data_IF_379203464335
#
_entry.id   IF_379203464335
#
_cell.length_a   1.000
_cell.length_b   1.000
_cell.length_c   1.000
_cell.angle_alpha   90.00
_cell.angle_beta   90.00
_cell.angle_gamma   90.00
#
_symmetry.space_group_name_H-M   'P 1'
#
loop_
_entity.id
_entity.type
_entity.pdbx_description
1 polymer ?
#
# COMPACT_ATOMS: atom_id res chain seq x y z
N UNK A 1 4.30 -28.11 10.06
CA UNK A 1 3.47 -27.14 9.55
C UNK A 1 3.97 -25.70 9.77
N UNK A 2 4.49 -25.02 8.89
CA UNK A 2 5.36 -23.90 9.22
C UNK A 2 4.67 -23.00 9.42
N UNK A 3 6.05 -22.23 10.65
CA UNK A 3 5.01 -20.79 11.15
C UNK A 3 5.61 -19.39 10.52
N UNK A 4 5.18 -19.54 8.67
CA UNK A 4 5.49 -18.58 8.12
C UNK A 4 4.84 -17.36 7.91
N UNK A 5 3.18 -17.40 8.59
CA UNK A 5 2.16 -16.46 8.98
C UNK A 5 2.47 -15.25 9.77
N UNK A 6 3.08 -15.89 10.97
CA UNK A 6 3.94 -15.03 12.31
C UNK A 6 5.40 -14.03 11.97
N UNK A 7 5.81 -14.26 11.21
CA UNK A 7 6.87 -13.51 10.72
C UNK A 7 6.81 -13.00 9.26
N UNK A 8 5.36 -12.63 8.80
CA UNK A 8 5.43 -11.95 8.10
C UNK A 8 4.48 -10.51 8.41
N UNK A 9 3.86 -11.13 9.68
CA UNK A 9 3.28 -10.01 10.06
C UNK A 9 4.04 -9.09 10.95
N UNK A 10 4.90 -9.70 11.73
CA UNK A 10 6.04 -9.00 12.28
C UNK A 10 6.79 -7.86 11.44
N UNK A 11 7.32 -8.30 10.01
CA UNK A 11 7.77 -7.32 9.21
C UNK A 11 7.44 -6.89 8.53
N UNK A 12 5.84 -6.89 8.38
CA UNK A 12 4.79 -5.55 7.85
C UNK A 12 4.55 -4.42 8.92
N UNK A 13 4.59 -5.03 10.81
CA UNK A 13 4.54 -3.97 11.39
C UNK A 13 5.68 -2.88 11.94
N UNK A 14 7.06 -3.91 12.25
CA UNK A 14 8.59 -3.39 12.02
C UNK A 14 8.59 -2.33 10.63
N UNK A 15 7.81 -2.47 9.51
CA UNK A 15 8.09 -1.42 8.27
C UNK A 15 6.94 0.09 8.26
N UNK A 16 6.05 -0.37 9.12
CA UNK A 16 4.81 0.32 9.35
C UNK A 16 5.15 1.47 10.41
N UNK A 17 6.43 1.25 11.40
CA UNK A 17 6.57 1.93 12.41
C UNK A 17 7.61 2.45 12.22
N UNK A 18 8.27 1.97 11.59
CA UNK A 18 9.49 2.71 10.56
C UNK A 18 9.27 4.16 10.00
N UNK A 19 8.05 3.75 8.93
CA UNK A 19 7.55 4.70 8.21
C UNK A 19 6.70 5.52 8.85
N UNK A 20 5.97 5.66 10.52
CA UNK A 20 5.55 6.79 11.17
C UNK A 20 6.82 6.83 11.39
N UNK A 21 8.06 6.64 11.83
CA UNK A 21 8.85 7.68 12.38
C UNK A 21 9.49 8.59 11.27
N UNK A 22 9.87 8.33 9.92
CA UNK A 22 9.99 8.94 8.88
C UNK A 22 8.86 10.12 8.85
N UNK A 23 7.71 10.13 8.63
CA UNK A 23 6.72 10.53 8.52
C UNK A 23 6.75 11.97 9.72
N UNK A 24 7.25 11.40 11.05
CA UNK A 24 6.94 12.13 11.41
C UNK A 24 8.14 13.44 11.73
N UNK A 25 9.44 12.92 11.09
CA UNK A 25 10.19 13.52 11.24
C UNK A 25 9.83 14.34 9.75
N UNK A 26 9.14 14.39 8.73
CA UNK A 26 8.91 15.08 7.15
C UNK A 26 8.03 16.34 7.78
N UNK A 27 7.25 15.32 8.65
CA UNK A 27 6.02 16.77 9.27
C UNK A 27 6.47 17.60 10.04
N UNK A 28 7.66 17.12 11.23
CA UNK A 28 8.65 18.70 11.96
C UNK A 28 8.97 19.30 10.70
N UNK A 29 9.91 18.65 9.90
CA UNK A 29 10.74 19.74 8.97
C UNK A 29 9.60 20.39 7.83
N UNK A 30 8.59 20.59 8.13
CA UNK A 30 7.91 21.53 6.99
C UNK A 30 6.71 22.17 8.39
N UNK A 31 7.52 22.14 9.76
CA UNK A 31 6.64 23.54 10.37
C UNK A 31 5.66 23.49 11.06
N UNK A 32 5.34 22.00 10.93
CA UNK A 32 4.26 21.11 11.58
C UNK A 32 3.71 21.07 12.71
N UNK A 33 3.09 21.15 13.99
CA UNK A 33 3.13 20.73 15.77
C UNK A 33 2.67 19.54 15.34
N UNK A 34 3.50 18.49 16.44
CA UNK A 34 3.08 16.98 16.37
C UNK A 34 2.84 16.98 17.97
N UNK A 35 3.02 17.78 18.93
CA UNK A 35 2.39 16.96 20.18
C UNK A 35 1.19 17.97 20.18
N UNK A 36 0.35 18.64 19.44
CA UNK A 36 -0.91 18.54 19.67
C UNK A 36 -2.15 17.58 19.29
N UNK A 37 -3.14 17.24 20.19
CA UNK A 37 -3.72 16.16 20.42
C UNK A 37 -3.96 15.37 19.12
N UNK A 38 -4.81 16.74 17.71
CA UNK A 38 -5.02 16.36 16.47
C UNK A 38 -3.82 15.23 15.65
N UNK A 39 -2.92 15.12 15.81
CA UNK A 39 -1.89 15.12 15.11
C UNK A 39 -0.99 13.76 15.66
N UNK A 40 -0.67 13.71 17.17
CA UNK A 40 -0.29 13.01 17.70
C UNK A 40 -0.52 11.66 16.46
N UNK A 41 -2.03 11.08 16.23
CA UNK A 41 -1.77 9.80 15.20
C UNK A 41 -1.65 9.82 13.79
N UNK A 42 -1.42 11.34 13.46
CA UNK A 42 -1.41 11.43 12.01
C UNK A 42 -0.25 10.86 11.53
N UNK A 43 1.04 10.63 12.02
CA UNK A 43 2.23 9.70 11.71
C UNK A 43 1.67 8.30 11.15
N UNK A 44 1.11 7.77 12.13
CA UNK A 44 0.89 6.67 12.02
C UNK A 44 -0.29 6.04 11.01
N UNK A 45 -1.13 6.93 11.13
CA UNK A 45 -2.15 6.66 9.96
C UNK A 45 -1.86 6.99 8.74
N UNK A 46 -0.79 7.63 8.02
CA UNK A 46 -0.33 7.85 6.92
C UNK A 46 0.75 6.90 6.75
N UNK A 47 1.74 6.21 7.91
CA UNK A 47 2.10 5.14 7.35
C UNK A 47 1.31 3.64 7.17
N UNK A 48 0.38 3.51 7.56
CA UNK A 48 -0.82 2.60 7.36
C UNK A 48 -1.54 2.76 5.87
N UNK A 49 -2.00 3.96 5.32
CA UNK A 49 -2.35 4.41 4.11
C UNK A 49 -0.86 4.28 2.61
N UNK A 50 0.07 4.30 3.22
CA UNK A 50 1.32 4.41 2.61
C UNK A 50 1.53 2.62 1.76
N UNK A 51 1.05 1.69 3.20
CA UNK A 51 1.03 0.14 3.10
C UNK A 51 0.10 -0.05 1.86
N UNK A 52 -0.83 0.57 2.17
CA UNK A 52 -2.19 -0.13 1.44
C UNK A 52 -1.87 0.53 -0.27
N UNK A 53 -1.22 2.02 -0.33
CA UNK A 53 -0.88 2.40 -1.92
C UNK A 53 -0.13 1.83 -2.07
N UNK A 54 1.14 1.25 -1.81
CA UNK A 54 2.48 0.87 -2.20
C UNK A 54 2.02 -0.84 -2.12
N UNK A 55 1.28 -1.84 -2.14
CA UNK A 55 0.87 -2.58 -1.72
C UNK A 55 1.32 -3.39 -2.88
N UNK A 56 0.86 -2.96 -3.90
CA UNK A 56 1.18 -3.20 -5.54
C UNK A 56 2.88 -3.46 -6.01
N UNK A 57 3.50 -2.83 -5.30
CA UNK A 57 5.11 -3.15 -5.65
C UNK A 57 5.12 -4.67 -5.25
N UNK A 58 4.70 -5.07 -3.99
CA UNK A 58 5.14 -6.35 -3.43
C UNK A 58 4.35 -8.13 -4.03
N UNK A 59 3.28 -7.75 -5.41
CA UNK A 59 2.08 -8.45 -5.74
C UNK A 59 2.79 -8.70 -7.23
N UNK A 60 2.97 -10.06 -7.75
CA UNK A 60 3.17 -10.28 -8.92
C UNK A 60 1.91 -10.36 -9.42
N UNK A 61 1.96 -9.77 -10.91
CA UNK A 61 0.85 -9.90 -11.74
C UNK A 61 0.26 -10.86 -12.16
N UNK A 62 0.48 -11.89 -12.97
CA UNK A 62 0.40 -13.15 -13.08
C UNK A 62 -0.21 -13.79 -12.22
N UNK A 63 -0.23 -13.54 -10.87
CA UNK A 63 -0.97 -14.04 -9.82
C UNK A 63 -2.09 -13.84 -9.25
N UNK A 64 -2.82 -12.17 -10.08
CA UNK A 64 -3.73 -11.43 -10.35
C UNK A 64 -4.77 -12.41 -11.88
N UNK A 65 -3.89 -12.46 -12.71
CA UNK A 65 -4.12 -12.90 -14.44
C UNK A 65 -4.06 -14.41 -14.36
N UNK A 66 -4.19 -14.91 -13.45
CA UNK A 66 -4.70 -16.74 -13.18
C UNK A 66 -5.70 -17.38 -13.78
N UNK A 67 -7.04 -16.28 -14.10
CA UNK A 67 -7.78 -16.98 -14.41
C UNK A 67 -8.21 -16.81 -15.79
N UNK A 68 -7.88 -17.64 -17.10
CA UNK A 68 -8.38 -17.36 -18.89
C UNK A 68 -9.86 -17.97 -19.28
N UNK A 69 -10.50 -17.63 -19.82
CA UNK A 69 -11.63 -18.92 -20.09
C UNK A 69 -11.37 -18.54 -22.01
N UNK A 70 -11.42 -20.54 -22.23
CA UNK A 70 -10.86 -20.23 -23.26
C UNK A 70 -12.58 -20.31 -24.15
N UNK A 71 -12.95 -19.07 -24.17
CA UNK A 71 -14.24 -19.18 -25.63
C UNK A 71 -13.36 -18.61 -26.67
N UNK A 72 -13.82 -19.34 -27.77
CA UNK A 72 -13.64 -19.27 -29.27
C UNK A 72 -14.57 -17.94 -29.47
N UNK A 73 -13.71 -16.65 -29.21
CA UNK A 73 -14.23 -15.53 -29.75
C UNK A 73 -13.22 -14.54 -30.28
N UNK A 74 -13.15 -14.39 -31.40
CA UNK A 74 -12.48 -13.48 -32.55
C UNK A 74 -12.54 -12.29 -32.11
N UNK A 75 -13.38 -11.28 -31.42
CA UNK A 75 -14.12 -10.27 -31.60
C UNK A 75 -13.59 -9.20 -30.22
N UNK A 76 -13.11 -7.84 -30.79
CA UNK A 76 -12.75 -7.54 -29.71
C UNK A 76 -13.26 -6.95 -28.54
N UNK A 77 -13.08 -6.90 -27.48
CA UNK A 77 -13.15 -6.64 -26.50
C UNK A 77 -12.64 -5.13 -25.99
N UNK A 78 -13.42 -3.78 -25.43
CA UNK A 78 -12.82 -2.58 -25.29
C UNK A 78 -13.67 -2.57 -23.81
N UNK A 79 -12.41 -2.19 -22.29
CA UNK A 79 -12.94 -1.84 -20.91
C UNK A 79 -12.63 -0.69 -20.79
N UNK A 80 -13.62 0.30 -20.95
CA UNK A 80 -13.38 1.62 -20.50
C UNK A 80 -13.88 1.78 -18.93
N UNK A 81 -13.35 3.25 -18.50
CA UNK A 81 -13.83 3.49 -16.68
C UNK A 81 -12.89 2.87 -15.95
N UNK A 82 -11.96 2.68 -16.03
CA UNK A 82 -11.67 1.36 -14.88
C UNK A 82 -11.00 3.02 -14.14
N UNK A 83 -11.28 2.95 -12.98
CA UNK A 83 -10.85 3.69 -11.66
C UNK A 83 -9.57 3.90 -11.48
N UNK A 84 -8.26 4.54 -11.61
CA UNK A 84 -6.81 4.16 -11.25
C UNK A 84 -6.23 5.21 -10.47
N UNK A 85 -5.11 5.32 -9.05
CA UNK A 85 -4.75 6.10 -8.76
C UNK A 85 -3.64 6.01 -8.54
N UNK A 86 -2.72 6.81 -9.29
CA UNK A 86 -0.98 7.17 -9.61
C UNK A 86 -0.90 7.81 -8.70
N UNK A 87 0.74 7.26 -8.01
CA UNK A 87 1.73 8.63 -7.11
C UNK A 87 2.42 9.19 -8.55
N UNK A 88 2.38 10.13 -8.45
CA UNK A 88 3.39 10.62 -9.72
C UNK A 88 4.07 10.81 -9.22
N UNK A 89 5.41 11.04 -10.13
CA UNK A 89 6.92 11.06 -9.69
C UNK A 89 7.52 12.12 -9.31
#
# INVERSE_FOLDING_TARGET
MEDTGRSGVVAGDVAAARAAAAIRRLLVAVGEDRDRPGQQETPARLAQASVETFAGLRQDPRDVLSTTFDEDHDEMFLVEDIPAREVRR
#
